data_IF_433009697167
#
_entry.id   IF_433009697167
#
_cell.length_a   1.000
_cell.length_b   1.000
_cell.length_c   1.000
_cell.angle_alpha   90.00
_cell.angle_beta   90.00
_cell.angle_gamma   90.00
#
_symmetry.space_group_name_H-M   'P 1'
#
loop_
_entity.id
_entity.type
_entity.pdbx_description
1 polymer ?
#
# COMPACT_ATOMS: atom_id res chain seq x y z
N UNK A 1 -6.98 11.04 -7.40
CA UNK A 1 -6.24 9.33 -7.67
C UNK A 1 -7.02 8.41 -7.01
N UNK A 2 -7.33 7.18 -7.72
CA UNK A 2 -7.94 6.07 -7.27
C UNK A 2 -6.92 5.33 -6.73
N UNK A 3 -6.78 5.26 -5.32
CA UNK A 3 -6.35 4.19 -4.85
C UNK A 3 -6.33 2.86 -4.80
N UNK A 4 -7.37 2.04 -5.68
CA UNK A 4 -7.86 1.02 -6.11
C UNK A 4 -7.17 -0.26 -5.96
N UNK A 5 -5.90 -0.33 -6.85
CA UNK A 5 -5.26 -1.20 -7.05
C UNK A 5 -4.00 -1.37 -5.23
N UNK A 6 -3.66 0.03 -5.09
CA UNK A 6 -2.98 0.21 -4.10
C UNK A 6 -3.39 -0.65 -3.06
N UNK A 7 -5.12 -0.44 -2.78
CA UNK A 7 -5.50 -0.71 -1.73
C UNK A 7 -5.18 -1.97 -1.40
N UNK A 8 -5.83 -2.55 -2.61
CA UNK A 8 -5.86 -4.16 -3.06
C UNK A 8 -4.63 -5.48 -2.79
N UNK A 9 -3.56 -4.52 -3.31
CA UNK A 9 -1.88 -5.25 -3.24
C UNK A 9 -1.59 -4.71 -1.35
N UNK A 10 -1.98 -3.66 -0.90
CA UNK A 10 -1.27 -3.78 0.35
C UNK A 10 -2.76 -4.76 1.59
N UNK A 11 -4.22 -5.12 1.22
CA UNK A 11 -5.09 -6.49 1.30
C UNK A 11 -4.05 -7.43 1.50
N UNK A 12 -3.56 -7.65 0.33
CA UNK A 12 -2.62 -8.83 -0.43
C UNK A 12 -1.53 -9.24 0.68
N UNK A 13 -0.82 -8.14 1.01
CA UNK A 13 0.47 -8.06 1.91
C UNK A 13 0.33 -8.58 3.18
N UNK A 14 -0.93 -7.59 3.40
CA UNK A 14 -1.14 -7.75 4.92
C UNK A 14 -2.46 -9.13 5.22
N UNK A 15 -2.24 -9.96 4.17
CA UNK A 15 -2.95 -11.22 4.36
C UNK A 15 -4.63 -11.27 4.41
N UNK A 16 -5.28 -10.04 4.52
CA UNK A 16 -6.31 -9.53 4.54
C UNK A 16 -7.30 -9.80 3.10
N UNK A 17 -6.64 -10.43 1.86
CA UNK A 17 -7.06 -10.81 0.91
C UNK A 17 -6.35 -11.56 0.14
N UNK A 18 -6.41 -12.80 -0.97
CA UNK A 18 -5.43 -13.81 -1.10
C UNK A 18 -5.41 -13.14 -2.56
N UNK A 19 -3.98 -13.52 -2.81
CA UNK A 19 -3.53 -12.97 -4.29
C UNK A 19 -4.56 -13.78 -5.41
N UNK A 20 -5.01 -13.04 -6.85
CA UNK A 20 -5.09 -13.71 -7.87
C UNK A 20 -4.62 -15.19 -8.09
N UNK A 21 -5.14 -15.95 -9.10
CA UNK A 21 -4.88 -16.98 -9.18
C UNK A 21 -3.27 -16.77 -10.53
N UNK A 22 -2.27 -17.49 -9.92
CA UNK A 22 -0.99 -17.10 -10.71
C UNK A 22 -0.33 -15.90 -10.49
N UNK A 23 -0.87 -15.30 -9.36
CA UNK A 23 -0.25 -13.87 -8.92
C UNK A 23 0.60 -14.05 -7.89
N UNK A 24 2.07 -13.96 -8.18
CA UNK A 24 2.94 -13.87 -6.81
C UNK A 24 2.99 -12.66 -5.85
N UNK A 25 3.26 -13.13 -4.71
CA UNK A 25 3.77 -11.67 -3.40
C UNK A 25 4.65 -11.07 -4.21
N UNK A 26 6.16 -11.93 -4.94
CA UNK A 26 6.99 -10.85 -5.33
C UNK A 26 6.52 -9.97 -6.25
N UNK A 27 5.29 -10.04 -6.74
CA UNK A 27 4.84 -9.45 -8.17
C UNK A 27 3.92 -7.84 -7.92
N UNK A 28 2.95 -8.92 -6.63
CA UNK A 28 2.60 -7.52 -5.41
C UNK A 28 3.74 -6.47 -5.14
N UNK A 29 4.75 -7.26 -4.43
CA UNK A 29 5.70 -6.26 -3.77
C UNK A 29 5.99 -5.42 -4.61
N UNK A 30 6.46 -5.81 -5.60
CA UNK A 30 7.06 -5.00 -6.75
C UNK A 30 6.55 -3.70 -7.34
N UNK A 31 5.13 -3.92 -7.21
CA UNK A 31 4.14 -2.88 -7.98
C UNK A 31 3.85 -1.43 -6.50
N UNK A 32 3.86 -2.28 -5.09
CA UNK A 32 4.30 -1.67 -4.06
C UNK A 32 4.97 -0.45 -4.09
N UNK A 33 6.70 -1.26 -4.60
CA UNK A 33 8.28 -0.53 -4.63
C UNK A 33 7.65 0.71 -5.71
N UNK A 34 7.36 0.46 -6.69
CA UNK A 34 6.51 1.11 -7.86
C UNK A 34 5.90 2.42 -7.81
N UNK A 35 4.86 1.74 -6.69
CA UNK A 35 4.28 2.94 -6.30
C UNK A 35 4.60 4.10 -5.36
N UNK A 36 5.69 3.28 -4.38
CA UNK A 36 6.75 4.29 -3.37
C UNK A 36 7.17 5.18 -4.19
N UNK A 37 7.74 5.26 -5.43
CA UNK A 37 8.33 6.40 -6.26
C UNK A 37 7.73 7.42 -7.23
N UNK A 38 6.36 7.21 -7.12
CA UNK A 38 5.41 7.70 -7.85
C UNK A 38 5.46 9.63 -7.64
N UNK A 39 5.74 10.44 -8.34
CA UNK A 39 6.24 11.61 -7.77
C UNK A 39 4.84 12.52 -7.38
N UNK A 40 3.54 11.89 -6.99
CA UNK A 40 2.07 12.49 -6.78
C UNK A 40 1.60 11.89 -5.61
N UNK A 41 2.63 10.83 -4.99
CA UNK A 41 2.44 10.23 -3.83
C UNK A 41 1.97 11.07 -2.86
N UNK A 42 1.22 11.12 -1.92
CA UNK A 42 1.17 11.86 -0.84
C UNK A 42 2.29 11.59 0.45
N UNK A 43 2.55 12.14 0.69
CA UNK A 43 4.42 12.03 1.47
C UNK A 43 4.06 10.78 2.69
N UNK A 44 2.64 11.04 2.80
CA UNK A 44 2.44 9.49 4.31
C UNK A 44 2.49 8.78 3.66
N UNK A 45 2.01 8.48 2.55
CA UNK A 45 1.98 7.16 2.00
C UNK A 45 3.28 6.81 1.65
N UNK A 46 4.24 7.83 0.41
CA UNK A 46 5.24 7.42 0.52
C UNK A 46 5.76 7.43 1.33
N UNK A 47 5.86 7.83 2.85
CA UNK A 47 6.94 7.28 4.08
C UNK A 47 6.48 6.22 4.37
N UNK A 48 5.38 5.43 4.30
CA UNK A 48 4.81 4.06 4.90
C UNK A 48 5.39 3.29 3.47
N UNK A 49 4.79 3.20 2.96
CA UNK A 49 5.68 2.48 1.04
C UNK A 49 6.90 2.14 1.55
N UNK A 50 7.64 3.36 1.70
CA UNK A 50 9.51 3.41 1.66
C UNK A 50 9.55 2.71 3.00
N UNK A 51 9.23 2.60 4.07
CA UNK A 51 9.28 1.82 5.13
C UNK A 51 8.70 0.42 5.31
N UNK A 52 8.09 0.25 4.51
CA UNK A 52 7.59 -1.35 4.20
C UNK A 52 6.49 -1.30 5.00
N UNK A 53 5.78 -0.19 6.01
CA UNK A 53 4.89 0.18 6.73
C UNK A 53 3.17 -0.16 6.35
N UNK A 54 3.25 -1.41 5.57
CA UNK A 54 1.89 -1.96 4.90
C UNK A 54 0.49 -1.85 5.51
N UNK A 55 0.51 -2.41 6.89
CA UNK A 55 -0.76 -2.00 8.02
C UNK A 55 -0.99 -0.56 8.06
N UNK A 56 0.27 0.51 8.20
CA UNK A 56 0.06 1.77 8.64
C UNK A 56 -0.83 2.54 6.99
N UNK A 57 0.24 1.88 6.38
CA UNK A 57 -0.21 2.56 4.52
C UNK A 57 -2.08 2.52 3.98
N UNK A 58 -2.06 0.70 4.71
CA UNK A 58 -3.38 0.57 4.68
C UNK A 58 -4.65 1.18 5.23
N UNK A 59 -4.41 1.45 6.51
CA UNK A 59 -5.12 2.16 7.70
C UNK A 59 -4.98 3.56 7.00
N UNK A 60 -3.99 4.35 6.42
CA UNK A 60 -3.96 5.49 6.32
C UNK A 60 -5.03 5.73 4.72
N UNK A 61 -4.97 4.76 4.04
CA UNK A 61 -5.87 5.02 2.50
C UNK A 61 -7.24 5.06 3.21
N UNK A 62 -7.60 3.89 4.02
CA UNK A 62 -9.05 3.88 4.37
C UNK A 62 -9.72 5.40 5.52
N UNK A 63 -8.60 5.63 6.12
CA UNK A 63 -9.05 6.57 6.69
C UNK A 63 -8.01 8.12 6.95
N UNK A 64 -7.71 9.16 5.65
CA UNK A 64 -6.56 9.76 5.79
C UNK A 64 -6.13 10.90 6.69
N UNK A 65 -7.86 11.59 7.66
CA UNK A 65 -7.92 12.75 8.19
C UNK A 65 -7.72 11.76 10.18
N UNK A 66 -7.39 10.20 10.17
CA UNK A 66 -7.12 10.02 11.52
C UNK A 66 -5.43 10.23 11.63
N UNK A 67 -4.82 10.73 12.71
CA UNK A 67 -3.54 11.05 13.14
C UNK A 67 -3.60 9.56 13.46
N UNK A 68 -2.42 9.16 12.63
CA UNK A 68 -1.66 7.73 12.90
C UNK A 68 -0.75 8.16 13.55
N UNK A 69 -0.29 7.65 14.89
CA UNK A 69 0.55 7.66 15.68
C UNK A 69 1.62 6.87 14.77
N UNK A 70 3.01 7.39 15.02
CA UNK A 70 4.43 6.96 14.53
C UNK A 70 4.81 6.15 15.31
#
# INVERSE_FOLDING_TARGET
>A
MEFGTLRIDLRIITQQQKPAEGESLAAVLKRLDEVARQPDLPSQLEHYLSKRSYVKALAWLDNPEMPHEV
#
